data_IF_731257063728
#
_entry.id   IF_731257063728
#
_cell.length_a   1.000
_cell.length_b   1.000
_cell.length_c   1.000
_cell.angle_alpha   90.00
_cell.angle_beta   90.00
_cell.angle_gamma   90.00
#
_symmetry.space_group_name_H-M   'P 1'
#
loop_
_entity.id
_entity.type
_entity.pdbx_description
1 polymer ?
#
# COMPACT_ATOMS: atom_id res chain seq x y z
N UNK A 1 -2.84 36.66 -37.20
CA UNK A 1 -2.40 35.34 -36.70
C UNK A 1 -0.73 35.55 -36.49
N UNK A 2 -0.10 35.02 -35.08
CA UNK A 2 -0.22 33.64 -34.83
C UNK A 2 -0.50 34.54 -33.16
N UNK A 3 -0.41 33.62 -32.00
CA UNK A 3 0.32 32.40 -31.74
C UNK A 3 -0.60 31.82 -30.84
N UNK A 4 -0.67 30.37 -31.24
CA UNK A 4 -1.10 29.31 -30.10
C UNK A 4 0.50 28.84 -29.23
N UNK A 5 0.03 29.03 -27.85
CA UNK A 5 1.33 28.64 -27.23
C UNK A 5 0.73 27.68 -25.65
N UNK A 6 1.00 25.94 -26.73
CA UNK A 6 1.79 25.35 -25.79
C UNK A 6 0.86 25.51 -24.39
N UNK A 7 0.04 24.51 -23.58
CA UNK A 7 -0.39 24.24 -22.32
C UNK A 7 -0.10 22.93 -22.28
N UNK A 8 0.32 22.06 -23.11
CA UNK A 8 0.11 20.56 -22.92
C UNK A 8 1.23 19.72 -22.40
N UNK A 9 2.61 20.23 -21.57
CA UNK A 9 3.30 20.07 -21.28
C UNK A 9 3.88 19.89 -19.45
N UNK A 10 3.23 20.93 -18.87
CA UNK A 10 4.17 21.37 -17.33
C UNK A 10 2.68 20.16 -16.19
N UNK A 11 1.39 19.41 -16.53
CA UNK A 11 0.39 18.94 -15.88
C UNK A 11 0.93 17.81 -15.44
N UNK A 12 1.64 17.00 -16.04
CA UNK A 12 2.29 15.57 -15.34
C UNK A 12 2.84 15.24 -14.51
N UNK A 13 4.07 15.89 -14.41
CA UNK A 13 4.54 16.51 -13.09
C UNK A 13 4.38 16.77 -12.17
N UNK A 14 3.80 17.71 -11.94
CA UNK A 14 3.05 18.19 -10.52
C UNK A 14 1.84 17.30 -10.48
N UNK A 15 1.75 16.04 -11.57
CA UNK A 15 0.77 15.09 -10.99
C UNK A 15 1.21 14.04 -9.87
N UNK A 16 2.64 13.66 -10.70
CA UNK A 16 3.24 12.78 -10.05
C UNK A 16 3.41 13.09 -8.19
N UNK A 17 4.34 14.33 -8.38
CA UNK A 17 4.41 14.32 -7.22
C UNK A 17 2.95 14.46 -6.22
N UNK A 18 1.68 14.95 -6.38
CA UNK A 18 0.80 14.74 -5.84
C UNK A 18 0.18 13.46 -5.58
N UNK A 19 0.24 12.63 -6.20
CA UNK A 19 0.40 11.32 -6.24
C UNK A 19 1.19 10.69 -5.34
N UNK A 20 2.51 10.94 -5.45
CA UNK A 20 3.88 10.69 -4.41
C UNK A 20 3.17 10.87 -3.30
N UNK A 21 3.07 12.28 -2.44
CA UNK A 21 2.89 12.81 -1.18
C UNK A 21 1.33 11.87 -0.70
N UNK A 22 0.48 11.51 -1.72
CA UNK A 22 -0.51 11.16 -1.24
C UNK A 22 -0.40 9.67 -1.11
N UNK A 23 0.52 8.98 -1.70
CA UNK A 23 1.06 7.49 -1.68
C UNK A 23 1.41 7.03 0.11
N UNK A 24 2.64 8.19 0.15
CA UNK A 24 3.19 7.74 1.11
C UNK A 24 2.26 8.38 2.79
N UNK A 25 1.59 9.10 2.53
CA UNK A 25 0.07 9.78 3.57
C UNK A 25 -0.53 8.25 3.68
N UNK A 26 -1.23 7.53 2.58
CA UNK A 26 -1.75 5.88 3.14
C UNK A 26 -0.42 5.44 3.23
N UNK A 27 0.59 5.29 3.00
CA UNK A 27 1.36 3.85 3.40
C UNK A 27 1.75 4.22 5.28
N UNK A 28 1.45 5.65 5.99
CA UNK A 28 1.43 6.00 7.14
C UNK A 28 0.22 5.54 8.05
N UNK A 29 -0.46 5.93 7.13
CA UNK A 29 -1.74 5.75 7.93
C UNK A 29 -2.42 3.89 7.69
N UNK A 30 -2.15 3.13 6.59
CA UNK A 30 -1.91 1.51 6.62
C UNK A 30 -1.53 0.91 7.37
N UNK A 31 0.22 1.09 7.78
CA UNK A 31 1.29 0.94 8.93
C UNK A 31 0.71 1.06 10.19
N UNK A 32 0.19 2.20 10.71
CA UNK A 32 -0.33 2.45 11.70
C UNK A 32 -1.59 1.47 12.12
N UNK A 33 -2.61 1.72 11.30
CA UNK A 33 -3.95 0.88 11.32
C UNK A 33 -3.24 -0.69 11.79
N UNK A 34 -2.59 -0.94 11.08
CA UNK A 34 -1.96 -2.47 10.48
C UNK A 34 -1.32 -2.86 11.70
N UNK A 35 -0.47 -1.79 12.45
CA UNK A 35 0.10 -2.06 14.03
C UNK A 35 -0.74 -1.75 15.44
N UNK A 36 -2.19 -1.35 14.69
CA UNK A 36 -3.13 -1.42 15.85
C UNK A 36 -3.61 -2.85 16.04
N UNK A 37 -4.09 -3.19 14.53
CA UNK A 37 -5.14 -4.65 14.39
C UNK A 37 -4.09 -5.89 14.58
N UNK A 38 -2.33 -5.56 14.32
CA UNK A 38 -1.64 -6.64 14.77
C UNK A 38 -0.67 -6.53 16.26
N UNK A 39 -1.11 -5.62 16.91
CA UNK A 39 -0.60 -5.37 18.54
C UNK A 39 -1.43 -6.32 19.33
N UNK A 40 -1.53 -7.42 19.38
CA UNK A 40 -1.95 -8.22 20.21
C UNK A 40 -1.23 -8.60 21.27
N UNK A 41 -1.24 -7.80 22.09
CA UNK A 41 -0.79 -8.04 23.61
C UNK A 41 -1.16 -9.37 24.63
N UNK A 42 -2.21 -9.70 23.96
CA UNK A 42 -2.72 -10.73 24.15
C UNK A 42 -2.55 -11.94 22.93
N UNK A 43 -1.41 -13.07 23.47
CA UNK A 43 -1.19 -14.29 21.97
C UNK A 43 -2.20 -15.10 22.07
N UNK A 44 -3.46 -15.25 22.73
CA UNK A 44 -4.32 -15.59 21.81
C UNK A 44 -4.95 -14.94 20.63
N UNK A 45 -4.86 -13.99 20.89
CA UNK A 45 -5.51 -12.88 19.26
C UNK A 45 -4.46 -12.71 18.31
N UNK A 46 -2.89 -13.56 18.44
CA UNK A 46 -2.11 -13.38 17.66
C UNK A 46 -2.16 -13.75 16.01
N UNK A 47 -3.42 -15.08 16.54
CA UNK A 47 -3.87 -16.13 15.14
C UNK A 47 -5.05 -14.69 14.45
N UNK A 48 -5.62 -14.26 15.20
CA UNK A 48 -6.19 -12.82 14.39
C UNK A 48 -5.73 -12.14 13.90
N UNK A 49 -4.79 -11.56 13.69
CA UNK A 49 -3.71 -10.47 13.52
C UNK A 49 -3.08 -11.29 12.33
N UNK A 50 -2.61 -12.50 12.31
CA UNK A 50 -2.63 -13.50 10.97
C UNK A 50 -3.46 -13.41 9.79
N UNK A 51 -4.86 -13.84 10.69
CA UNK A 51 -5.69 -13.56 9.84
C UNK A 51 -6.06 -12.39 9.52
N UNK A 52 -6.01 -11.47 9.25
CA UNK A 52 -6.19 -10.46 8.79
C UNK A 52 -5.39 -9.61 7.78
N UNK A 53 -4.28 -10.58 7.90
CA UNK A 53 -3.22 -10.21 6.85
C UNK A 53 -3.05 -11.08 5.51
N UNK A 54 -3.91 -12.52 5.88
CA UNK A 54 -4.26 -12.89 4.70
C UNK A 54 -5.59 -12.49 4.20
N UNK A 55 -6.73 -11.55 4.95
CA UNK A 55 -8.21 -11.04 3.87
C UNK A 55 -6.99 -9.63 2.84
N UNK A 56 -6.59 -9.41 4.25
CA UNK A 56 -5.90 -8.14 2.98
C UNK A 56 -5.41 -8.08 1.91
N UNK A 57 -4.39 -9.48 1.86
CA UNK A 57 -3.42 -10.12 0.83
C UNK A 57 -4.53 -10.77 -0.60
N UNK A 58 -5.82 -10.86 0.31
CA UNK A 58 -6.99 -11.88 -0.99
C UNK A 58 -7.65 -10.33 -1.32
N UNK A 59 -7.48 -9.35 -0.58
CA UNK A 59 -8.42 -8.35 -0.84
C UNK A 59 -7.70 -7.26 -2.07
N UNK A 60 -6.51 -7.47 -2.14
CA UNK A 60 -5.22 -6.55 -2.96
C UNK A 60 -5.71 -7.97 -4.24
N UNK A 61 -5.39 -8.33 -4.25
CA UNK A 61 -5.84 -9.43 -5.82
C UNK A 61 -7.19 -9.70 -6.47
N UNK A 62 -8.33 -9.33 -5.04
CA UNK A 62 -9.54 -9.14 -5.65
C UNK A 62 -9.28 -7.89 -6.01
N UNK A 63 -9.06 -7.31 -5.93
CA UNK A 63 -9.11 -5.61 -6.17
C UNK A 63 -8.62 -5.57 -7.82
N UNK A 64 -7.28 -6.11 -8.14
CA UNK A 64 -6.80 -6.24 -9.04
C UNK A 64 -7.42 -6.46 -10.41
N UNK A 65 -7.86 -7.39 -9.86
CA UNK A 65 -8.86 -8.66 -11.01
C UNK A 65 -10.39 -7.88 -10.71
N UNK A 66 -10.44 -6.95 -10.41
CA UNK A 66 -11.92 -5.63 -10.43
C UNK A 66 -11.62 -5.20 -11.47
N UNK A 67 -10.35 -4.29 -11.41
CA UNK A 67 -10.06 -3.53 -12.41
C UNK A 67 -8.56 -3.23 -13.66
N UNK A 68 -9.21 -4.99 -13.84
CA UNK A 68 -8.29 -5.55 -14.48
C UNK A 68 -7.05 -4.64 -15.14
N UNK A 69 -6.00 -4.88 -14.05
CA UNK A 69 -5.02 -4.50 -13.89
C UNK A 69 -4.27 -5.20 -14.92
N UNK A 70 -2.94 -4.89 -15.73
CA UNK A 70 -2.22 -5.81 -16.43
C UNK A 70 -1.18 -6.64 -15.42
N UNK A 71 -0.88 -7.80 -16.13
CA UNK A 71 -0.22 -8.62 -15.02
C UNK A 71 1.43 -7.59 -14.28
N UNK A 72 1.80 -7.03 -15.18
CA UNK A 72 2.95 -6.08 -14.70
C UNK A 72 2.48 -5.42 -13.55
N UNK A 73 1.17 -5.30 -13.33
CA UNK A 73 0.87 -3.73 -12.29
C UNK A 73 0.45 -4.64 -11.12
N UNK A 74 -0.60 -5.83 -11.81
CA UNK A 74 -0.64 -6.61 -10.21
C UNK A 74 0.41 -7.62 -9.93
N UNK A 75 1.46 -7.85 -10.08
CA UNK A 75 2.76 -8.43 -9.57
C UNK A 75 2.77 -7.07 -8.83
N UNK A 76 3.11 -6.15 -9.20
CA UNK A 76 3.75 -4.70 -8.56
C UNK A 76 2.58 -4.66 -7.92
N UNK A 77 1.35 -4.49 -7.29
CA UNK A 77 0.52 -4.66 -6.33
C UNK A 77 0.86 -6.13 -5.32
N UNK A 78 1.18 -7.01 -5.66
CA UNK A 78 1.43 -8.32 -4.85
C UNK A 78 2.61 -7.81 -4.11
N UNK A 79 3.94 -7.16 -4.88
CA UNK A 79 4.93 -7.59 -4.25
C UNK A 79 4.83 -6.28 -3.12
N UNK A 80 4.34 -5.49 -3.89
CA UNK A 80 4.00 -4.09 -2.50
C UNK A 80 3.63 -4.32 -1.29
N UNK A 81 2.09 -5.08 -1.46
CA UNK A 81 1.56 -5.78 -0.11
C UNK A 81 2.30 -6.51 0.44
N UNK A 82 3.17 -7.68 0.28
CA UNK A 82 3.89 -7.87 0.96
C UNK A 82 4.81 -7.13 1.64
N UNK A 83 5.45 -6.42 0.93
CA UNK A 83 6.73 -5.28 1.80
C UNK A 83 6.14 -4.44 3.05
N UNK A 84 4.65 -4.18 2.67
CA UNK A 84 4.25 -3.29 3.95
C UNK A 84 3.30 -4.49 5.16
N UNK A 85 2.97 -5.68 4.53
CA UNK A 85 2.86 -6.44 5.80
C UNK A 85 3.99 -6.87 6.33
N UNK A 86 4.86 -7.50 5.93
CA UNK A 86 6.18 -7.37 6.42
C UNK A 86 6.66 -6.05 7.10
N UNK A 87 7.08 -5.45 6.72
CA UNK A 87 7.17 -3.91 7.43
C UNK A 87 6.63 -3.56 8.48
N UNK A 88 5.20 -4.04 8.78
CA UNK A 88 4.59 -4.01 9.77
C UNK A 88 4.93 -4.51 10.87
N UNK A 89 4.61 -6.23 10.28
CA UNK A 89 5.37 -7.30 11.34
C UNK A 89 6.57 -7.09 11.73
N UNK A 90 7.70 -6.54 11.57
CA UNK A 90 8.71 -6.30 12.07
C UNK A 90 8.71 -4.82 13.13
N UNK A 91 8.19 -4.10 12.60
CA UNK A 91 7.95 -3.35 13.45
C UNK A 91 7.51 -3.22 14.79
N UNK A 92 6.20 -3.83 14.86
CA UNK A 92 5.37 -4.64 15.96
C UNK A 92 6.28 -5.96 16.61
N UNK A 93 6.77 -6.79 16.06
CA UNK A 93 7.29 -7.61 16.89
C UNK A 93 9.07 -7.07 16.55
N UNK A 94 9.68 -6.37 16.96
CA UNK A 94 11.43 -6.33 16.67
C UNK A 94 11.65 -7.27 17.26
N UNK A 95 12.95 -8.58 16.70
CA UNK A 95 13.48 -9.39 16.90
C UNK A 95 14.30 -8.97 18.25
N UNK A 96 13.75 -9.73 19.50
CA UNK A 96 15.16 -8.95 20.38
C UNK A 96 16.17 -9.47 20.54
N UNK A 97 17.05 -8.96 19.79
CA UNK A 97 18.48 -8.96 20.48
C UNK A 97 19.02 -9.07 21.58
#
# INVERSE_FOLDING_TARGET
MPLARRDGKNNTAASLAEIEGRMLVLEVVAMTSLAMVLDTSEPEKADIGRGVLYLIREAVENKCAEMDLSEDATSTARDYVDELLNTAMHSLFPERH
#
